data_IF_169329393855
#
_entry.id   IF_169329393855
#
_cell.length_a   1.000
_cell.length_b   1.000
_cell.length_c   1.000
_cell.angle_alpha   90.00
_cell.angle_beta   90.00
_cell.angle_gamma   90.00
#
_symmetry.space_group_name_H-M   'P 1'
#
loop_
_entity.id
_entity.type
_entity.pdbx_description
1 polymer ?
#
# COMPACT_ATOMS: atom_id res chain seq x y z
N UNK A 1 0.53 -20.87 15.69
CA UNK A 1 -0.64 -20.72 15.05
C UNK A 1 -1.55 -19.24 15.06
N UNK A 2 -1.73 -18.03 15.00
CA UNK A 2 -2.63 -17.25 15.71
C UNK A 2 -3.74 -17.44 14.85
N UNK A 3 -4.85 -17.59 15.22
CA UNK A 3 -6.15 -17.19 13.69
C UNK A 3 -6.40 -15.81 14.02
N UNK A 4 -5.85 -14.96 12.30
CA UNK A 4 -6.71 -14.23 12.67
C UNK A 4 -8.19 -14.32 13.01
N UNK A 5 -8.15 -13.13 13.70
CA UNK A 5 -9.93 -12.89 14.35
C UNK A 5 -10.63 -12.75 13.02
N UNK A 6 -11.21 -13.47 12.66
CA UNK A 6 -12.39 -13.18 11.84
C UNK A 6 -12.95 -11.54 12.05
N UNK A 7 -12.18 -10.70 11.93
CA UNK A 7 -12.78 -9.03 11.61
C UNK A 7 -14.33 -9.03 11.20
N UNK A 8 -15.14 -8.40 11.49
CA UNK A 8 -16.20 -8.32 10.61
C UNK A 8 -16.16 -7.03 9.43
N UNK A 9 -16.46 -7.49 8.23
CA UNK A 9 -16.61 -6.67 7.50
C UNK A 9 -16.77 -5.40 7.58
N UNK A 10 -17.73 -4.76 8.57
CA UNK A 10 -17.86 -3.11 8.68
C UNK A 10 -16.70 -2.63 9.64
N UNK A 11 -16.28 -3.61 10.59
CA UNK A 11 -14.68 -3.02 11.55
C UNK A 11 -13.99 -2.70 10.18
N UNK A 12 -13.51 -4.01 9.27
CA UNK A 12 -12.53 -3.89 8.51
C UNK A 12 -12.91 -2.27 7.08
N UNK A 13 -14.18 -2.13 7.07
CA UNK A 13 -13.81 -1.08 5.80
C UNK A 13 -13.97 0.74 6.99
N UNK A 14 -14.24 0.06 8.34
CA UNK A 14 -13.86 1.29 9.41
C UNK A 14 -12.46 1.64 9.28
N UNK A 15 -11.56 0.52 9.56
CA UNK A 15 -10.08 0.64 9.20
C UNK A 15 -9.89 1.70 7.47
N UNK A 16 -10.26 0.72 6.51
CA UNK A 16 -10.00 1.08 5.62
C UNK A 16 -10.31 2.96 5.18
N UNK A 17 -11.45 3.50 5.51
CA UNK A 17 -12.03 4.93 5.51
C UNK A 17 -11.10 5.38 6.44
N UNK A 18 -10.70 4.93 7.38
CA UNK A 18 -9.80 6.08 8.34
C UNK A 18 -8.11 6.03 7.91
N UNK A 19 -8.05 5.34 6.99
CA UNK A 19 -6.71 5.18 6.08
C UNK A 19 -6.46 5.79 4.74
N UNK A 20 -8.00 5.75 4.55
CA UNK A 20 -8.24 6.73 2.90
C UNK A 20 -8.26 8.44 3.23
N UNK A 21 -8.62 8.53 4.75
CA UNK A 21 -8.67 10.12 5.58
C UNK A 21 -7.46 10.45 5.82
N UNK A 22 -6.24 9.55 6.21
CA UNK A 22 -4.82 9.76 6.78
C UNK A 22 -4.54 10.05 5.40
N UNK A 23 -4.46 9.01 4.25
CA UNK A 23 -3.67 9.83 3.10
C UNK A 23 -4.97 10.56 2.73
N UNK A 24 -4.31 11.30 1.05
CA UNK A 24 -5.03 12.17 0.45
C UNK A 24 -5.95 11.12 -0.19
N UNK A 25 -6.88 10.72 -0.26
CA UNK A 25 -8.35 9.63 -0.94
C UNK A 25 -8.15 10.18 -2.39
N UNK A 26 -8.13 11.40 -3.03
CA UNK A 26 -8.40 12.05 -4.32
C UNK A 26 -6.93 12.23 -5.01
N UNK A 27 -5.46 11.03 -4.18
CA UNK A 27 -4.66 10.45 -4.98
C UNK A 27 -4.94 9.35 -5.39
N UNK A 28 -5.69 8.27 -4.85
CA UNK A 28 -5.99 7.28 -5.19
C UNK A 28 -6.52 6.82 -6.65
N UNK A 29 -6.39 6.20 -7.18
CA UNK A 29 -6.96 5.73 -8.63
C UNK A 29 -7.62 3.88 -8.03
N UNK A 30 -6.74 2.95 -7.14
CA UNK A 30 -7.45 1.90 -7.12
C UNK A 30 -7.02 1.77 -5.95
N UNK A 31 -7.98 0.93 -5.07
CA UNK A 31 -8.21 0.78 -3.66
C UNK A 31 -8.85 -0.94 -4.41
N UNK A 32 -7.74 -1.75 -3.64
CA UNK A 32 -7.77 -3.07 -3.31
C UNK A 32 -8.17 -3.88 -2.07
N UNK A 33 -9.28 -4.12 -1.17
CA UNK A 33 -9.39 -4.73 0.22
C UNK A 33 -9.25 -6.27 -0.01
N UNK A 34 -8.45 -6.89 0.78
CA UNK A 34 -8.97 -8.42 1.02
C UNK A 34 -8.63 -8.48 2.69
N UNK A 35 -8.86 -9.61 3.06
CA UNK A 35 -8.77 -9.79 4.65
C UNK A 35 -7.44 -9.71 5.20
N UNK A 36 -6.61 -10.10 4.32
CA UNK A 36 -5.08 -9.72 4.58
C UNK A 36 -4.50 -8.66 4.48
N UNK A 37 -4.98 -7.72 3.56
CA UNK A 37 -4.23 -6.64 2.98
C UNK A 37 -4.97 -5.32 2.48
N UNK A 38 -4.77 -4.16 2.65
CA UNK A 38 -5.12 -2.87 1.58
C UNK A 38 -4.00 -2.69 0.51
N UNK A 39 -4.19 -2.59 -0.66
CA UNK A 39 -3.29 -2.43 -1.71
C UNK A 39 -3.71 -0.94 -1.95
N UNK A 40 -3.10 -0.11 -2.46
CA UNK A 40 -3.31 1.40 -2.74
C UNK A 40 -2.07 1.45 -4.56
N UNK A 41 -3.16 1.68 -4.91
CA UNK A 41 -2.55 2.70 -6.63
C UNK A 41 -3.12 3.37 -6.82
N UNK A 42 -2.14 4.71 -7.06
CA UNK A 42 -2.46 6.13 -6.82
C UNK A 42 -2.29 6.39 -8.26
N UNK A 43 -2.64 7.94 -8.96
CA UNK A 43 -3.24 7.90 -10.02
C UNK A 43 -1.90 8.71 -10.97
N UNK A 44 -0.64 8.85 -9.60
CA UNK A 44 0.22 8.97 -10.81
C UNK A 44 1.10 8.10 -9.41
N UNK A 45 2.40 7.51 -10.06
CA UNK A 45 3.24 6.50 -9.85
C UNK A 45 3.76 7.36 -8.72
N UNK A 46 4.77 8.24 -9.29
CA UNK A 46 5.80 9.45 -8.19
C UNK A 46 5.13 9.25 -7.12
N UNK A 47 3.79 9.78 -7.01
CA UNK A 47 2.53 9.99 -5.47
C UNK A 47 3.10 8.42 -4.16
N UNK A 48 3.37 7.28 -5.12
CA UNK A 48 3.82 6.62 -3.88
C UNK A 48 4.75 6.17 -2.73
N UNK A 49 5.78 6.82 -2.94
CA UNK A 49 6.57 6.74 -2.02
C UNK A 49 5.97 7.67 -0.75
N UNK A 50 5.76 9.03 -1.12
CA UNK A 50 5.19 10.05 -0.43
C UNK A 50 4.14 9.42 0.23
N UNK A 51 3.48 8.44 -0.38
CA UNK A 51 1.95 8.68 0.13
C UNK A 51 2.50 6.69 1.17
N UNK A 52 3.27 6.24 0.95
CA UNK A 52 4.05 4.98 1.88
C UNK A 52 4.75 5.42 2.79
N UNK A 53 5.13 6.81 3.15
CA UNK A 53 6.38 7.43 4.17
C UNK A 53 4.91 8.17 5.20
N UNK A 54 4.00 8.46 4.59
CA UNK A 54 3.22 9.13 5.25
C UNK A 54 2.12 8.02 6.22
N UNK A 55 2.17 7.21 5.50
CA UNK A 55 1.36 6.04 6.25
C UNK A 55 2.52 4.88 7.37
N UNK A 56 4.00 5.23 7.11
CA UNK A 56 5.24 4.72 7.66
C UNK A 56 5.32 3.42 7.28
N UNK A 57 5.29 2.89 5.81
CA UNK A 57 5.78 1.80 5.32
C UNK A 57 7.17 1.84 4.89
N UNK A 58 7.48 0.85 5.53
CA UNK A 58 9.26 0.52 5.58
C UNK A 58 10.02 -0.17 4.28
N UNK A 59 9.16 -0.91 3.74
CA UNK A 59 9.65 -1.78 3.31
C UNK A 59 9.14 -1.66 2.05
N UNK A 60 10.14 -1.60 0.39
CA UNK A 60 9.60 -1.60 -0.94
C UNK A 60 10.99 -2.59 -1.90
N UNK A 61 9.87 -3.31 -2.30
CA UNK A 61 10.13 -4.13 -3.20
C UNK A 61 10.44 -3.51 -4.90
N UNK A 62 11.37 -3.25 -5.70
CA UNK A 62 11.49 -3.47 -6.78
C UNK A 62 10.78 -4.29 -8.20
N UNK A 63 9.69 -4.44 -8.67
CA UNK A 63 9.14 -5.20 -9.43
C UNK A 63 9.55 -4.81 -10.90
N UNK A 64 10.52 -5.02 -11.60
CA UNK A 64 11.12 -4.71 -12.67
C UNK A 64 10.99 -5.26 -14.28
N UNK A 65 10.50 -6.47 -13.67
CA UNK A 65 10.14 -7.17 -14.47
C UNK A 65 8.64 -7.50 -15.12
N UNK A 66 7.75 -6.58 -15.22
CA UNK A 66 6.93 -6.14 -15.86
C UNK A 66 7.06 -4.44 -16.58
N UNK A 67 6.14 -4.40 -17.34
CA UNK A 67 6.48 -2.90 -17.82
C UNK A 67 5.17 -2.37 -17.97
N UNK A 68 4.81 -1.09 -17.37
CA UNK A 68 6.01 -0.16 -16.51
C UNK A 68 6.40 -0.99 -15.36
N UNK A 69 8.03 -0.85 -14.90
CA UNK A 69 8.27 -1.30 -13.64
C UNK A 69 7.70 -0.33 -12.65
N UNK A 70 7.54 -1.16 -11.34
CA UNK A 70 7.02 -0.07 -10.44
C UNK A 70 7.65 -1.13 -9.16
N UNK A 71 7.45 0.29 -7.83
CA UNK A 71 7.94 -0.12 -6.20
C UNK A 71 6.89 -0.58 -5.52
N UNK A 72 6.87 -1.47 -4.71
CA UNK A 72 5.99 -1.70 -4.21
C UNK A 72 6.20 -1.71 -2.61
N UNK A 73 6.19 -1.04 -1.82
CA UNK A 73 6.04 -0.45 -0.61
C UNK A 73 4.94 -1.31 0.46
N UNK A 74 5.57 -1.92 0.88
CA UNK A 74 4.24 -2.32 2.15
C UNK A 74 4.98 -2.08 3.61
N UNK A 75 4.33 -2.31 4.37
CA UNK A 75 4.28 -1.94 5.88
C UNK A 75 3.11 -2.23 6.84
N UNK A 76 2.63 -2.31 8.52
CA UNK A 76 1.54 -1.93 8.99
C UNK A 76 1.16 -0.98 8.97
N UNK A 77 -0.28 -0.77 8.75
CA UNK A 77 -1.05 0.86 9.23
C UNK A 77 -1.82 0.30 10.46
N UNK A 78 -1.76 0.41 11.47
CA UNK A 78 -2.77 0.47 12.77
C UNK A 78 -3.00 -1.38 13.05
N UNK A 79 -2.22 -2.41 12.60
CA UNK A 79 -2.07 -3.56 12.96
C UNK A 79 -2.81 -4.06 10.88
N UNK A 80 -3.31 -3.26 10.35
CA UNK A 80 -3.19 -3.68 9.07
C UNK A 80 -2.43 -3.76 7.90
N UNK A 81 -1.93 -5.10 7.22
CA UNK A 81 -0.86 -4.93 6.54
C UNK A 81 -1.61 -3.54 5.36
N UNK A 82 -0.84 -2.67 4.49
CA UNK A 82 -1.21 -2.29 4.23
C UNK A 82 0.37 -2.17 2.61
N UNK A 83 -0.33 -2.16 1.49
CA UNK A 83 0.77 -1.82 0.00
C UNK A 83 0.86 -0.77 -0.77
N UNK A 84 1.61 -0.26 -1.15
CA UNK A 84 1.27 1.21 -1.95
C UNK A 84 2.14 1.33 -3.46
N UNK A 85 1.74 1.08 -4.59
CA UNK A 85 2.80 1.03 -5.79
C UNK A 85 3.14 2.51 -5.41
N UNK A 86 4.38 2.37 -5.93
CA UNK A 86 4.74 3.79 -6.31
C UNK A 86 5.73 3.69 -7.81
N UNK A 87 6.62 4.35 -8.47
CA UNK A 87 7.13 5.06 -9.27
C UNK A 87 8.60 4.18 -8.74
N UNK A 88 8.65 3.29 -9.95
CA UNK A 88 10.21 2.22 -9.56
C UNK A 88 11.67 3.21 -9.23
N UNK A 89 11.86 3.26 -8.33
CA UNK A 89 13.20 4.39 -7.53
C UNK A 89 14.48 3.88 -8.37
N UNK A 90 14.40 4.81 -8.66
CA UNK A 90 16.04 4.95 -9.02
C UNK A 90 17.34 4.43 -8.45
N UNK A 91 17.64 3.60 -8.36
CA UNK A 91 18.60 2.14 -7.50
C UNK A 91 18.85 1.16 -8.38
N UNK A 92 20.23 1.03 -8.24
CA UNK A 92 21.13 0.38 -8.82
C UNK A 92 20.77 -1.25 -9.39
N UNK A 93 20.77 -1.96 -10.71
CA UNK A 93 20.42 -3.30 -11.25
C UNK A 93 20.33 -4.04 -9.97
N UNK A 94 19.74 -5.22 -9.91
CA UNK A 94 19.93 -6.41 -8.94
C UNK A 94 20.94 -6.84 -9.82
N UNK A 95 21.77 -7.01 -9.37
CA UNK A 95 23.29 -8.28 -9.15
C UNK A 95 22.72 -9.82 -9.44
#
# INVERSE_FOLDING_TARGET
MNPIASQSVTERLGDVIDLLRHVRADWIEVLTVTPERVCLQPWHLDDGESIARALGLDHAIDQRMVEPGYTLWSGTWRGVEVQVRGALRAGVPAL
#
